data_IF_210952951632
#
_entry.id   IF_210952951632
#
_cell.length_a   1.000
_cell.length_b   1.000
_cell.length_c   1.000
_cell.angle_alpha   90.00
_cell.angle_beta   90.00
_cell.angle_gamma   90.00
#
_symmetry.space_group_name_H-M   'P 1'
#
loop_
_entity.id
_entity.type
_entity.pdbx_description
1 polymer ?
#
# COMPACT_ATOMS: atom_id res chain seq x y z
N UNK A 1 26.59 -39.11 44.15
CA UNK A 1 26.37 -39.48 42.77
C UNK A 1 25.17 -38.98 41.77
N UNK A 2 25.41 -38.10 40.99
CA UNK A 2 24.16 -37.70 41.03
C UNK A 2 23.27 -38.42 39.44
N UNK A 3 22.01 -38.81 39.73
CA UNK A 3 21.44 -39.72 38.52
C UNK A 3 20.93 -38.96 37.27
N UNK A 4 21.54 -38.36 36.29
CA UNK A 4 21.22 -38.31 34.89
C UNK A 4 20.19 -38.65 34.84
N UNK A 5 19.43 -38.19 34.28
CA UNK A 5 18.30 -39.00 33.20
C UNK A 5 16.80 -38.36 33.38
N UNK A 6 16.63 -36.92 33.47
CA UNK A 6 15.60 -36.17 32.79
C UNK A 6 15.16 -35.00 32.29
N UNK A 7 15.80 -34.67 31.06
CA UNK A 7 15.16 -33.35 30.46
C UNK A 7 15.20 -33.69 28.99
N UNK A 8 13.89 -33.04 28.76
CA UNK A 8 13.65 -33.09 27.48
C UNK A 8 14.72 -32.21 26.63
N UNK A 9 15.42 -33.12 25.75
CA UNK A 9 15.91 -32.66 24.85
C UNK A 9 14.69 -32.03 23.28
N UNK A 10 13.87 -30.97 23.83
CA UNK A 10 13.21 -30.78 22.51
C UNK A 10 13.74 -29.58 21.77
N UNK A 11 14.94 -29.35 21.61
CA UNK A 11 15.37 -28.30 20.62
C UNK A 11 14.67 -28.27 19.34
N UNK A 12 13.42 -28.14 19.26
CA UNK A 12 13.11 -28.43 17.68
C UNK A 12 13.38 -26.99 17.41
N UNK A 13 14.75 -26.82 16.18
CA UNK A 13 15.03 -26.55 15.55
C UNK A 13 13.88 -26.61 13.90
N UNK A 14 12.93 -26.22 14.16
CA UNK A 14 11.38 -26.25 12.98
C UNK A 14 12.48 -25.12 12.06
N UNK A 15 12.80 -25.79 11.09
CA UNK A 15 13.32 -26.18 9.65
C UNK A 15 12.83 -24.35 9.15
N UNK A 16 13.75 -23.23 8.73
CA UNK A 16 13.70 -22.23 7.73
C UNK A 16 13.36 -22.45 6.58
N UNK A 17 11.85 -23.22 6.32
CA UNK A 17 11.23 -22.78 5.28
C UNK A 17 10.77 -21.37 5.37
N UNK A 18 11.76 -20.91 4.20
CA UNK A 18 11.68 -19.87 3.33
C UNK A 18 10.10 -19.79 2.71
N UNK A 19 9.33 -18.78 2.80
CA UNK A 19 8.04 -18.42 2.04
C UNK A 19 8.29 -17.29 1.18
N UNK A 20 9.41 -16.94 1.15
CA UNK A 20 10.26 -15.33 0.08
C UNK A 20 9.71 -15.38 -0.92
N UNK A 21 9.02 -16.31 -2.03
CA UNK A 21 8.86 -16.28 -3.43
C UNK A 21 7.72 -16.38 -3.46
N UNK A 22 6.73 -17.11 -2.92
CA UNK A 22 5.58 -16.84 -3.18
C UNK A 22 4.61 -15.47 -2.78
N UNK A 23 5.17 -15.16 -1.23
CA UNK A 23 5.09 -13.74 -0.88
C UNK A 23 5.10 -12.42 -2.07
N UNK A 24 6.62 -12.50 -2.66
CA UNK A 24 6.83 -11.89 -3.45
C UNK A 24 6.08 -11.46 -4.95
N UNK A 25 6.06 -12.83 -5.23
CA UNK A 25 4.94 -12.69 -6.66
C UNK A 25 3.42 -12.23 -6.19
N UNK A 26 3.29 -12.55 -5.04
CA UNK A 26 1.60 -12.24 -4.96
C UNK A 26 1.69 -10.20 -4.86
N UNK A 27 2.97 -10.02 -3.92
CA UNK A 27 3.12 -8.80 -3.61
C UNK A 27 3.10 -7.71 -5.14
N UNK A 28 3.56 -8.53 -6.00
CA UNK A 28 3.97 -7.55 -7.36
C UNK A 28 2.64 -7.80 -7.96
N UNK A 29 1.59 -8.50 -7.86
CA UNK A 29 0.45 -8.70 -8.84
C UNK A 29 -0.29 -7.68 -7.94
N UNK A 30 -0.75 -7.30 -6.79
CA UNK A 30 -1.00 -6.73 -5.88
C UNK A 30 -0.93 -5.72 -6.47
N UNK A 31 -0.08 -5.16 -5.96
CA UNK A 31 0.82 -3.52 -6.58
C UNK A 31 0.35 -3.12 -8.23
N UNK A 32 0.71 -4.04 -9.11
CA UNK A 32 0.35 -3.86 -10.56
C UNK A 32 -0.91 -4.22 -10.73
N UNK A 33 -1.83 -4.86 -10.11
CA UNK A 33 -3.50 -4.51 -9.98
C UNK A 33 -3.72 -2.80 -9.82
N UNK A 34 -3.53 -2.69 -8.81
CA UNK A 34 -3.88 -1.54 -7.80
C UNK A 34 -2.95 -0.46 -8.90
N UNK A 35 -1.89 -0.37 -9.14
CA UNK A 35 -1.43 0.31 -10.58
C UNK A 35 -1.87 0.36 -11.92
N UNK A 36 -2.68 -0.45 -12.40
CA UNK A 36 -3.55 -0.74 -13.73
C UNK A 36 -5.04 -0.08 -13.31
N UNK A 37 -5.47 0.14 -11.92
CA UNK A 37 -6.77 0.23 -11.56
C UNK A 37 -6.69 2.30 -11.78
N UNK A 38 -5.37 2.55 -11.12
CA UNK A 38 -5.39 4.07 -10.46
C UNK A 38 -4.94 4.46 -12.38
N UNK A 39 -4.07 3.98 -12.59
CA UNK A 39 -3.87 4.33 -14.51
C UNK A 39 -5.26 4.43 -14.92
N UNK A 40 -6.10 3.21 -14.79
CA UNK A 40 -7.84 2.94 -15.60
C UNK A 40 -8.68 4.34 -15.29
N UNK A 41 -8.55 4.99 -14.02
CA UNK A 41 -9.35 5.85 -13.78
C UNK A 41 -8.56 7.02 -13.56
N UNK A 42 -7.31 7.14 -13.56
CA UNK A 42 -6.56 8.75 -13.34
C UNK A 42 -5.98 9.09 -14.97
N UNK A 43 -5.62 8.02 -15.97
CA UNK A 43 -5.87 8.63 -17.33
C UNK A 43 -6.47 9.41 -18.14
N UNK A 44 -6.35 10.46 -18.49
CA UNK A 44 -6.58 10.90 -19.48
C UNK A 44 -8.47 11.67 -19.14
N UNK A 45 -8.63 11.50 -17.63
CA UNK A 45 -9.20 11.65 -17.26
C UNK A 45 -9.17 12.76 -16.02
N UNK A 46 -10.47 14.20 -16.19
CA UNK A 46 -10.40 15.03 -15.33
C UNK A 46 -11.30 15.10 -14.53
N UNK A 47 -11.31 16.05 -13.46
CA UNK A 47 -11.95 15.85 -12.59
C UNK A 47 -12.86 17.27 -11.94
N UNK A 48 -14.02 17.17 -11.40
CA UNK A 48 -14.40 18.42 -10.57
C UNK A 48 -13.45 18.53 -9.08
N UNK A 49 -13.27 17.16 -8.43
CA UNK A 49 -12.57 17.42 -7.53
C UNK A 49 -11.63 16.17 -7.42
N UNK A 50 -10.65 16.20 -6.35
CA UNK A 50 -9.92 14.82 -6.80
C UNK A 50 -10.43 13.61 -5.98
N UNK A 51 -10.47 12.43 -6.80
CA UNK A 51 -11.36 11.21 -6.43
C UNK A 51 -10.65 10.59 -5.03
N UNK A 52 -9.86 11.00 -4.00
CA UNK A 52 -9.40 10.57 -2.66
C UNK A 52 -10.19 9.38 -2.12
N UNK A 53 -11.47 10.16 -1.90
CA UNK A 53 -12.31 8.21 -1.33
C UNK A 53 -12.04 7.41 -2.20
N UNK A 54 -12.21 7.29 -3.43
CA UNK A 54 -12.63 6.07 -4.71
C UNK A 54 -10.66 5.96 -4.86
N UNK A 55 -9.68 6.71 -4.53
CA UNK A 55 -8.67 6.11 -4.19
C UNK A 55 -8.03 4.92 -2.87
N UNK A 56 -8.91 5.57 -1.73
CA UNK A 56 -8.25 5.03 -0.97
C UNK A 56 -9.12 3.48 -0.36
N UNK A 57 -10.29 3.92 -0.73
CA UNK A 57 -11.55 2.75 -1.21
C UNK A 57 -10.68 1.47 -1.28
N UNK A 58 -10.37 1.58 -3.03
CA UNK A 58 -10.03 0.44 -3.78
C UNK A 58 -8.29 0.16 -2.74
N UNK A 59 -8.09 0.78 -2.60
CA UNK A 59 -6.68 0.85 -2.13
C UNK A 59 -6.59 -0.25 -1.02
N UNK A 60 -7.58 -0.05 0.17
CA UNK A 60 -7.71 -0.48 1.34
C UNK A 60 -8.48 -2.02 0.95
N UNK A 61 -9.37 -1.92 0.11
CA UNK A 61 -9.60 -3.48 -0.45
C UNK A 61 -8.60 -4.65 -0.97
N UNK A 62 -7.51 -4.16 -1.22
CA UNK A 62 -6.24 -4.56 -1.80
C UNK A 62 -4.87 -4.79 -0.81
N UNK A 63 -5.85 -4.37 0.57
CA UNK A 63 -4.84 -4.36 1.86
C UNK A 63 -3.34 -3.12 1.70
N UNK A 64 -3.82 -2.00 1.44
CA UNK A 64 -2.52 -1.00 1.53
C UNK A 64 -4.03 0.08 2.12
N UNK A 65 -2.97 0.76 3.33
CA UNK A 65 -3.49 1.57 4.20
C UNK A 65 -2.61 2.18 4.73
N UNK A 66 -2.69 3.33 5.50
CA UNK A 66 -1.98 4.06 6.46
C UNK A 66 -1.73 3.42 7.85
N UNK A 67 -0.55 3.49 8.19
CA UNK A 67 -0.24 3.21 9.76
C UNK A 67 -1.01 3.92 10.91
N UNK A 68 -2.06 5.16 10.29
CA UNK A 68 -2.30 5.52 11.38
C UNK A 68 -3.45 5.99 10.70
N UNK A 69 -4.85 5.78 10.86
CA UNK A 69 -5.92 6.44 10.31
C UNK A 69 -5.90 7.87 9.83
N UNK A 70 -5.76 8.41 10.88
CA UNK A 70 -5.66 10.04 11.34
C UNK A 70 -4.19 10.38 9.89
N UNK A 71 -3.25 9.50 9.67
CA UNK A 71 -2.25 9.82 8.49
C UNK A 71 -3.01 9.95 7.32
N UNK A 72 -4.60 9.76 7.17
CA UNK A 72 -5.11 9.64 6.28
C UNK A 72 -6.21 10.87 5.81
N UNK A 73 -5.69 11.54 6.72
CA UNK A 73 -6.42 13.01 7.20
C UNK A 73 -5.77 13.96 5.98
N UNK A 74 -6.16 14.13 4.70
CA UNK A 74 -5.65 15.12 3.69
C UNK A 74 -6.31 16.23 4.09
N UNK A 75 -4.80 17.67 3.87
CA UNK A 75 -4.97 18.75 3.64
C UNK A 75 -4.55 18.92 2.22
N UNK A 76 -5.74 18.73 1.25
CA UNK A 76 -5.45 18.86 0.05
C UNK A 76 -5.68 20.35 -0.56
N UNK A 77 -5.20 21.72 -0.25
CA UNK A 77 -4.69 22.70 -0.21
C UNK A 77 -3.77 23.18 -1.56
N UNK A 78 -4.55 23.67 -2.73
CA UNK A 78 -3.51 24.09 -3.78
C UNK A 78 -3.38 23.55 -4.98
N UNK A 79 -2.90 23.99 -6.09
CA UNK A 79 -2.46 23.62 -7.54
C UNK A 79 -1.83 22.46 -7.75
N UNK A 80 -0.97 21.93 -6.95
CA UNK A 80 -0.64 20.69 -6.74
C UNK A 80 0.08 20.00 -4.84
N UNK A 81 0.49 19.33 -5.37
CA UNK A 81 0.64 18.49 -3.80
C UNK A 81 1.38 16.88 -3.80
N UNK A 82 1.89 16.19 -3.02
CA UNK A 82 2.05 14.79 -3.27
C UNK A 82 1.75 14.28 -1.93
N UNK A 83 1.64 12.68 -1.67
CA UNK A 83 1.29 11.95 -0.57
C UNK A 83 2.65 11.24 -0.86
N UNK A 84 3.15 10.57 0.09
CA UNK A 84 4.54 9.64 -0.18
C UNK A 84 4.17 8.29 0.72
N UNK A 85 3.21 7.72 1.53
CA UNK A 85 3.90 6.61 3.00
C UNK A 85 2.53 6.05 2.79
N UNK A 86 2.30 4.38 2.39
CA UNK A 86 1.29 4.01 2.51
C UNK A 86 2.20 2.15 2.90
N UNK A 87 0.97 1.44 3.71
CA UNK A 87 1.70 0.06 4.10
C UNK A 87 0.55 -0.96 3.31
N UNK A 88 1.19 -1.91 2.92
CA UNK A 88 0.39 -3.26 2.63
C UNK A 88 0.47 -4.01 3.93
N UNK A 89 -1.05 -4.83 4.38
CA UNK A 89 -0.68 -5.65 5.73
C UNK A 89 -1.19 -7.34 5.13
N UNK A 90 -0.32 -7.97 5.37
CA UNK A 90 -0.67 -9.38 4.86
C UNK A 90 -0.22 -10.24 5.72
N UNK A 91 -1.03 -11.09 6.57
CA UNK A 91 -0.87 -12.53 7.18
C UNK A 91 0.78 -11.81 8.06
N UNK A 92 0.39 -11.17 8.91
CA UNK A 92 1.51 -10.50 9.71
C UNK A 92 3.08 -10.07 9.24
N UNK A 93 3.02 -10.12 7.77
CA UNK A 93 4.41 -9.06 7.45
C UNK A 93 3.38 -7.47 6.84
N UNK A 94 4.55 -6.98 7.12
CA UNK A 94 4.25 -5.59 7.20
C UNK A 94 4.89 -4.74 6.12
N UNK A 95 4.46 -4.16 4.65
CA UNK A 95 5.63 -3.76 3.71
C UNK A 95 5.18 -2.35 3.46
N UNK A 96 6.55 -1.60 3.47
CA UNK A 96 6.47 -0.15 2.90
C UNK A 96 5.98 0.05 1.51
N UNK A 97 5.66 0.94 1.02
CA UNK A 97 5.16 1.48 -0.26
C UNK A 97 4.92 2.65 -0.12
N UNK A 98 5.70 3.96 -1.67
CA UNK A 98 5.62 4.99 -1.97
C UNK A 98 3.88 5.32 -2.68
N UNK A 99 2.82 5.75 -1.69
CA UNK A 99 1.64 6.03 -3.00
C UNK A 99 2.24 7.34 -3.03
N UNK A 100 1.77 7.41 -4.58
CA UNK A 100 2.25 8.90 -5.03
C UNK A 100 1.03 9.41 -5.94
N UNK A 101 0.80 10.37 -4.68
CA UNK A 101 -1.09 11.16 -5.49
C UNK A 101 -0.48 12.66 -6.19
N UNK A 102 -0.11 13.04 -7.46
CA UNK A 102 -0.23 14.41 -7.68
C UNK A 102 -1.38 14.53 -8.48
N UNK A 103 -1.87 16.21 -8.22
CA UNK A 103 -2.85 16.59 -9.20
C UNK A 103 -2.33 18.33 -10.14
N UNK A 104 -2.86 18.44 -10.56
CA UNK A 104 -2.93 19.59 -11.44
C UNK A 104 -4.12 20.17 -11.34
N UNK A 105 -4.87 21.17 -10.92
CA UNK A 105 -5.65 22.41 -11.58
C UNK A 105 -5.08 23.24 -12.50
N UNK A 106 -6.44 22.78 -13.91
CA UNK A 106 -6.56 23.26 -15.15
C UNK A 106 -6.95 25.27 -14.77
N UNK A 107 -5.96 25.86 -15.29
CA UNK A 107 -6.58 27.40 -15.12
C UNK A 107 -7.82 27.80 -16.00
N UNK A 108 -8.11 27.07 -17.02
CA UNK A 108 -9.10 27.41 -17.74
C UNK A 108 -10.64 26.21 -17.82
N UNK A 109 -10.50 25.57 -17.75
CA UNK A 109 -11.84 24.54 -16.67
C UNK A 109 -12.05 24.55 -15.32
N UNK A 110 -11.03 24.73 -14.29
CA UNK A 110 -11.39 24.14 -13.45
C UNK A 110 -11.07 23.17 -12.53
N UNK A 111 -10.88 22.23 -13.49
CA UNK A 111 -10.76 20.52 -13.34
C UNK A 111 -9.58 20.63 -13.18
N UNK A 112 -9.35 19.35 -12.10
CA UNK A 112 -7.98 18.62 -12.21
C UNK A 112 -7.67 17.41 -12.67
N UNK A 113 -6.25 17.37 -12.85
CA UNK A 113 -5.62 16.53 -13.84
C UNK A 113 -5.23 15.85 -12.52
N UNK A 114 -5.54 14.45 -12.33
CA UNK A 114 -4.86 13.91 -11.25
C UNK A 114 -3.75 12.58 -12.09
N UNK A 115 -2.37 12.46 -11.34
CA UNK A 115 -1.75 10.92 -11.27
C UNK A 115 -1.19 10.47 -10.38
N UNK A 116 -1.90 9.03 -10.11
CA UNK A 116 -1.51 8.06 -8.87
C UNK A 116 -1.36 6.82 -9.31
N UNK A 117 -0.32 6.40 -8.34
CA UNK A 117 0.40 5.21 -8.31
C UNK A 117 1.41 4.64 -6.93
N UNK A 118 1.38 3.39 -7.02
CA UNK A 118 2.28 3.02 -5.81
C UNK A 118 4.07 2.66 -6.48
N UNK A 119 5.12 3.05 -6.00
CA UNK A 119 5.80 2.79 -6.33
C UNK A 119 6.60 1.57 -5.43
#
# INVERSE_FOLDING_TARGET
MPSFHDRPDDLGLGERGHPMAATRKTLKRDKDAVNDFLAKLTHNTFFEAIPVSAILDFMHEHGFSAEDPQEEEFILCGREGRMTTIYRHRDSERQRFSWVLTWHKMDVSGRYEVVSYLS
#
